data_IF_947468807917
#
_entry.id   IF_947468807917
#
_cell.length_a   1.000
_cell.length_b   1.000
_cell.length_c   1.000
_cell.angle_alpha   90.00
_cell.angle_beta   90.00
_cell.angle_gamma   90.00
#
_symmetry.space_group_name_H-M   'P 1'
#
loop_
_entity.id
_entity.type
_entity.pdbx_description
1 polymer ?
#
# COMPACT_ATOMS: atom_id res chain seq x y z
N UNK A 1 0.41 -10.65 -14.63
CA UNK A 1 1.91 -10.65 -13.72
C UNK A 1 1.35 -9.61 -13.06
N UNK A 2 0.81 -8.61 -13.50
CA UNK A 2 0.64 -7.00 -12.35
C UNK A 2 -0.19 -7.29 -11.43
N UNK A 3 -1.59 -8.09 -11.47
CA UNK A 3 -2.13 -8.64 -10.33
C UNK A 3 -1.71 -9.14 -8.91
N UNK A 4 -0.67 -10.05 -9.22
CA UNK A 4 0.43 -10.87 -8.31
C UNK A 4 1.26 -10.25 -7.69
N UNK A 5 1.89 -9.32 -8.06
CA UNK A 5 2.48 -8.10 -7.33
C UNK A 5 1.99 -7.60 -6.28
N UNK A 6 0.63 -6.89 -6.63
CA UNK A 6 -0.39 -6.02 -6.18
C UNK A 6 -1.21 -6.56 -5.22
N UNK A 7 -1.26 -8.16 -5.49
CA UNK A 7 -1.08 -9.20 -3.73
C UNK A 7 -0.19 -9.29 -3.11
N UNK A 8 1.16 -9.45 -3.39
CA UNK A 8 2.44 -9.95 -2.72
C UNK A 8 1.85 -8.39 -1.83
N UNK A 9 1.86 -7.72 -2.26
CA UNK A 9 2.26 -6.35 -2.14
C UNK A 9 0.94 -5.91 -0.74
N UNK A 10 0.03 -6.46 -0.65
CA UNK A 10 -0.85 -7.01 0.25
C UNK A 10 -0.54 -7.64 1.37
N UNK A 11 0.21 -8.34 0.88
CA UNK A 11 1.00 -9.36 2.15
C UNK A 11 2.10 -8.99 2.93
N UNK A 12 3.08 -8.29 1.88
CA UNK A 12 3.80 -7.35 2.98
C UNK A 12 3.75 -6.28 3.47
N UNK A 13 2.00 -6.17 3.59
CA UNK A 13 1.34 -5.06 4.31
C UNK A 13 1.28 -4.91 5.78
N UNK A 14 0.97 -6.11 6.30
CA UNK A 14 0.88 -6.77 7.38
C UNK A 14 1.95 -6.94 8.45
N UNK A 15 3.14 -7.69 7.40
CA UNK A 15 4.29 -8.14 7.73
C UNK A 15 5.31 -6.44 8.02
N UNK A 16 5.02 -5.91 7.29
CA UNK A 16 5.85 -4.79 7.39
C UNK A 16 5.36 -3.98 8.53
N UNK A 17 4.08 -3.92 9.13
CA UNK A 17 3.29 -4.09 10.68
C UNK A 17 3.42 -4.31 11.62
N UNK A 18 4.01 -6.08 11.12
CA UNK A 18 4.59 -6.94 12.55
C UNK A 18 6.04 -6.54 12.71
N UNK A 19 6.92 -6.25 11.66
CA UNK A 19 8.26 -5.70 12.07
C UNK A 19 8.09 -4.69 12.47
N UNK A 20 7.49 -3.54 12.11
CA UNK A 20 7.60 -2.22 13.22
C UNK A 20 6.84 -2.10 14.38
N UNK A 21 6.20 -2.85 14.79
CA UNK A 21 5.85 -3.34 16.05
C UNK A 21 7.13 -4.12 16.82
N UNK A 22 7.50 -5.00 15.89
CA UNK A 22 8.59 -5.90 17.14
C UNK A 22 9.94 -5.27 17.05
N UNK A 23 10.55 -4.43 16.09
CA UNK A 23 11.72 -4.37 16.26
C UNK A 23 12.05 -2.77 15.94
N UNK A 24 10.90 -2.06 15.25
CA UNK A 24 10.74 -0.45 15.12
C UNK A 24 11.30 -0.56 13.37
N UNK A 25 12.21 0.51 13.59
CA UNK A 25 13.01 0.97 12.26
C UNK A 25 14.24 -0.06 12.08
N UNK A 26 14.83 -1.01 12.55
CA UNK A 26 15.54 -2.05 11.88
C UNK A 26 15.54 -2.61 10.81
N UNK A 27 16.74 -3.09 9.90
CA UNK A 27 17.00 -3.53 9.06
C UNK A 27 16.00 -4.43 8.36
N UNK A 28 15.29 -5.06 8.44
CA UNK A 28 13.89 -5.99 8.56
C UNK A 28 13.33 -4.66 7.62
N UNK A 29 12.57 -4.42 8.64
CA UNK A 29 11.78 -3.23 8.51
C UNK A 29 12.33 -2.55 7.27
N UNK A 30 13.10 -2.12 7.11
CA UNK A 30 13.89 -0.92 5.69
C UNK A 30 13.73 -2.03 4.21
N UNK A 31 14.28 -3.12 5.06
CA UNK A 31 14.29 -4.21 3.63
C UNK A 31 12.67 -4.08 3.41
N UNK A 32 11.97 -4.82 4.42
CA UNK A 32 10.43 -4.72 3.85
C UNK A 32 9.90 -3.33 2.91
N UNK A 33 10.16 -2.23 3.87
CA UNK A 33 10.04 -1.03 2.93
C UNK A 33 10.40 -0.75 1.25
N UNK A 34 11.49 -0.81 1.18
CA UNK A 34 12.20 -1.15 0.01
C UNK A 34 11.59 -2.00 -0.98
N UNK A 35 11.53 -3.07 -0.47
CA UNK A 35 10.63 -4.12 -1.52
C UNK A 35 9.24 -3.88 -1.69
N UNK A 36 8.20 -3.37 -0.77
CA UNK A 36 7.01 -3.22 -1.21
C UNK A 36 7.47 -1.67 -1.75
N UNK A 37 7.76 -0.78 -2.04
CA UNK A 37 7.58 -0.08 -2.79
C UNK A 37 8.55 -0.01 -4.17
N UNK A 38 9.38 -1.13 -4.19
CA UNK A 38 10.10 -1.39 -5.66
C UNK A 38 8.70 -2.31 -6.47
N UNK A 39 8.17 -3.00 -5.25
CA UNK A 39 7.11 -3.80 -5.88
C UNK A 39 5.87 -2.92 -6.85
N UNK A 40 5.60 -1.74 -6.38
CA UNK A 40 4.71 -0.82 -6.79
C UNK A 40 5.39 -0.91 -8.45
N UNK A 41 6.54 0.60 -8.80
CA UNK A 41 7.33 0.45 -9.40
C UNK A 41 7.55 -0.62 -10.75
N UNK A 42 7.52 -1.68 -10.64
CA UNK A 42 7.63 -2.82 -11.01
C UNK A 42 6.11 -3.40 -11.79
N UNK A 43 5.03 -3.25 -10.85
CA UNK A 43 3.47 -3.28 -11.47
C UNK A 43 3.32 -2.41 -12.40
N UNK A 44 3.42 -0.69 -12.03
CA UNK A 44 3.30 0.19 -13.09
C UNK A 44 4.18 0.04 -14.57
N UNK A 45 5.24 -0.72 -14.23
CA UNK A 45 6.28 -1.02 -15.22
C UNK A 45 5.74 -2.20 -16.35
N UNK A 46 5.27 -3.39 -15.56
CA UNK A 46 4.89 -4.56 -16.36
C UNK A 46 3.75 -4.02 -16.78
N UNK A 47 2.68 -3.55 -16.15
CA UNK A 47 1.46 -3.19 -16.87
C UNK A 47 1.49 -2.45 -18.30
N UNK A 48 2.38 -1.23 -18.73
CA UNK A 48 2.64 -0.59 -19.48
C UNK A 48 3.35 -1.53 -20.42
N UNK A 49 4.43 -2.33 -19.91
CA UNK A 49 4.99 -3.07 -21.22
C UNK A 49 4.52 -4.15 -22.03
N UNK A 50 3.54 -4.72 -20.80
CA UNK A 50 2.57 -5.46 -21.84
C UNK A 50 1.19 -5.44 -21.63
N UNK A 51 0.62 -4.47 -22.23
CA UNK A 51 -0.45 -3.79 -22.17
C UNK A 51 -1.52 -4.70 -22.07
N UNK A 52 -1.35 -5.50 -20.49
CA UNK A 52 -1.99 -5.67 -19.77
C UNK A 52 -3.16 -5.36 -18.76
N UNK A 53 -3.84 -3.87 -19.31
CA UNK A 53 -4.17 -3.47 -18.32
C UNK A 53 -5.67 -3.95 -17.83
N UNK A 54 -6.08 -4.70 -17.01
CA UNK A 54 -6.73 -5.51 -16.55
C UNK A 54 -8.25 -4.78 -15.76
N UNK A 55 -8.76 -4.86 -16.39
CA UNK A 55 -10.19 -4.29 -15.86
C UNK A 55 -10.16 -4.54 -13.63
N UNK A 56 -10.12 -5.41 -13.58
CA UNK A 56 -9.82 -6.16 -12.57
C UNK A 56 -8.31 -5.42 -11.57
N UNK A 57 -7.49 -5.60 -12.51
CA UNK A 57 -5.91 -4.88 -11.84
C UNK A 57 -6.03 -2.96 -11.72
N UNK A 58 -6.68 -2.44 -12.69
CA UNK A 58 -7.04 -1.10 -11.96
C UNK A 58 -7.71 -0.43 -11.01
N UNK A 59 -8.38 -1.77 -10.24
CA UNK A 59 -9.23 -1.47 -8.89
C UNK A 59 -8.52 -1.85 -7.93
N UNK A 60 -7.66 -3.18 -8.01
CA UNK A 60 -6.74 -3.89 -7.39
C UNK A 60 -5.25 -2.95 -6.38
N UNK A 61 -5.10 -2.71 -8.31
CA UNK A 61 -3.55 -1.66 -7.52
C UNK A 61 -4.00 -0.07 -6.72
N UNK A 62 -4.75 0.42 -6.49
CA UNK A 62 -5.21 1.67 -5.89
C UNK A 62 -5.61 1.09 -4.41
N UNK A 63 -6.00 -0.52 -4.33
CA UNK A 63 -6.45 -0.55 -3.14
C UNK A 63 -5.54 -0.93 -2.27
N UNK A 64 -4.15 -2.24 -2.98
CA UNK A 64 -3.06 -2.67 -2.29
C UNK A 64 -2.30 -1.53 -2.11
N UNK A 65 -1.98 -0.59 -2.52
CA UNK A 65 -1.50 1.18 -2.41
C UNK A 65 -1.76 1.69 -1.20
N UNK A 66 -3.51 1.56 -0.91
CA UNK A 66 -3.66 2.52 -0.01
C UNK A 66 -3.83 1.18 1.42
N UNK A 67 -3.68 -0.24 1.27
CA UNK A 67 -3.38 -1.34 2.54
C UNK A 67 -2.16 -0.90 2.75
N UNK A 68 -0.84 -0.72 2.27
CA UNK A 68 0.40 -0.80 2.21
C UNK A 68 1.02 0.46 3.14
N UNK A 69 0.52 1.83 2.58
CA UNK A 69 0.36 2.87 3.41
C UNK A 69 -0.33 2.83 4.49
N UNK A 70 -1.31 2.42 4.51
CA UNK A 70 -2.45 2.58 5.72
C UNK A 70 -1.28 2.01 6.73
N UNK A 71 -1.15 0.52 6.32
CA UNK A 71 -0.28 -0.43 7.17
C UNK A 71 1.36 0.14 8.01
N UNK A 72 1.85 0.71 6.66
CA UNK A 72 2.77 1.75 7.18
C UNK A 72 2.75 2.88 7.69
N UNK A 73 2.13 3.82 8.15
CA UNK A 73 1.85 4.90 8.74
C UNK A 73 0.62 4.32 10.34
N UNK A 74 0.37 3.23 10.18
CA UNK A 74 -0.18 2.94 11.88
C UNK A 74 1.08 2.23 12.33
N UNK A 75 1.98 1.49 11.64
CA UNK A 75 3.25 0.84 12.48
C UNK A 75 3.98 2.28 12.80
N UNK A 76 3.99 3.16 12.25
CA UNK A 76 4.98 4.24 12.61
C UNK A 76 4.19 4.89 13.51
N UNK A 77 2.86 5.02 13.65
CA UNK A 77 2.21 5.61 14.86
C UNK A 77 2.13 4.80 16.17
N UNK A 78 2.40 3.60 16.06
CA UNK A 78 2.87 2.70 17.54
C UNK A 78 3.62 2.67 17.73
N UNK A 79 5.19 2.79 16.58
CA UNK A 79 6.56 2.85 16.92
C UNK A 79 7.00 4.07 17.30
N UNK A 80 6.69 5.16 16.50
CA UNK A 80 7.25 6.56 16.83
C UNK A 80 6.57 7.76 17.14
N UNK A 81 5.45 7.26 17.28
CA UNK A 81 4.72 8.37 18.12
C UNK A 81 3.90 9.21 16.56
N UNK A 82 3.97 8.99 15.24
CA UNK A 82 3.76 9.67 14.82
C UNK A 82 2.40 10.18 14.64
N UNK A 83 1.58 11.59 14.29
CA UNK A 83 0.49 11.48 14.42
C UNK A 83 -0.52 11.26 14.26
N UNK A 84 -1.50 10.51 15.17
CA UNK A 84 -2.75 9.90 14.85
C UNK A 84 -3.68 10.53 14.28
N UNK A 85 -3.43 11.70 14.23
CA UNK A 85 -4.12 13.02 13.33
C UNK A 85 -3.61 13.03 12.11
N UNK A 86 -2.65 12.45 11.08
CA UNK A 86 -2.36 12.22 10.53
C UNK A 86 -2.84 11.02 9.65
N UNK A 87 -3.12 10.09 10.79
CA UNK A 87 -2.96 8.54 10.34
C UNK A 87 -4.89 8.78 9.67
N UNK A 88 -5.80 9.17 10.35
CA UNK A 88 -6.97 9.59 10.59
C UNK A 88 -7.17 10.36 9.34
N UNK A 89 -6.42 11.46 8.93
CA UNK A 89 -6.60 12.27 7.94
C UNK A 89 -6.45 11.72 6.80
N UNK A 90 -5.11 10.76 6.35
CA UNK A 90 -4.87 10.25 5.47
C UNK A 90 -6.01 8.98 4.93
N UNK A 91 -6.50 7.97 6.24
CA UNK A 91 -7.90 7.60 6.09
C UNK A 91 -8.90 7.81 5.85
N UNK A 92 -9.27 8.85 6.05
CA UNK A 92 -10.32 9.69 5.73
C UNK A 92 -10.06 10.10 4.25
N UNK A 93 -9.18 10.26 3.71
CA UNK A 93 -8.24 11.24 2.32
C UNK A 93 -8.79 9.93 0.84
N UNK A 94 -8.29 8.60 1.76
CA UNK A 94 -8.15 7.48 0.82
C UNK A 94 -9.67 7.01 0.69
N UNK A 95 -10.65 6.70 1.66
CA UNK A 95 -11.65 6.38 1.53
C UNK A 95 -12.37 7.18 0.86
N UNK A 96 -12.64 8.78 1.04
CA UNK A 96 -13.38 9.61 0.47
C UNK A 96 -13.02 9.86 -1.34
N UNK A 97 -11.76 9.51 -1.40
CA UNK A 97 -11.24 9.16 -3.23
C UNK A 97 -11.81 7.79 -3.81
N UNK A 98 -11.53 6.96 -3.15
CA UNK A 98 -12.69 5.99 -3.47
C UNK A 98 -14.16 6.16 -3.67
N UNK A 99 -14.66 6.60 -2.57
CA UNK A 99 -15.96 6.87 -3.11
C UNK A 99 -16.60 7.55 -3.49
N UNK A 100 -15.67 8.75 -3.95
CA UNK A 100 -16.08 9.62 -5.02
C UNK A 100 -16.06 8.66 -6.27
N UNK A 101 -15.08 8.20 -6.25
CA UNK A 101 -14.63 7.33 -7.82
C UNK A 101 -15.16 6.40 -7.88
N UNK A 102 -16.32 5.15 -7.00
CA UNK A 102 -16.84 4.63 -7.29
C UNK A 102 -18.43 5.22 -7.90
N UNK A 103 -18.72 6.20 -6.68
CA UNK A 103 -19.63 7.19 -7.15
C UNK A 103 -20.09 7.72 -8.88
N UNK A 104 -18.94 8.46 -9.12
CA UNK A 104 -18.84 8.71 -10.84
C UNK A 104 -18.67 7.81 -11.79
N UNK A 105 -17.92 6.36 -11.33
CA UNK A 105 -17.63 5.44 -12.48
C UNK A 105 -19.46 4.93 -12.38
N UNK A 106 -20.61 5.21 -11.60
CA UNK A 106 -21.81 4.25 -11.92
C UNK A 106 -22.90 5.58 -12.70
#
# INVERSE_FOLDING_TARGET
>A
VANLLSVLRMLLAPLVLWSLHREGGGHTTMLLLIVGGATDMLDGYAARRLDQVSRMGRILDPLADKIFLASVCSGLTAWHGFPLWLLVMQIVRDTSILAIGAMLLR
#
